data_IF_033375494027
#
_entry.id   IF_033375494027
#
_cell.length_a   1.000
_cell.length_b   1.000
_cell.length_c   1.000
_cell.angle_alpha   90.00
_cell.angle_beta   90.00
_cell.angle_gamma   90.00
#
_symmetry.space_group_name_H-M   'P 1'
#
loop_
_entity.id
_entity.type
_entity.pdbx_description
1 polymer ?
#
# COMPACT_ATOMS: atom_id res chain seq x y z
N UNK A 1 -57.68 2.57 -19.48
CA UNK A 1 -57.22 3.34 -19.35
C UNK A 1 -55.80 3.43 -18.26
N UNK A 2 -55.75 2.39 -17.18
CA UNK A 2 -54.39 1.55 -16.61
C UNK A 2 -53.43 1.35 -17.24
N UNK A 3 -53.22 0.78 -18.49
CA UNK A 3 -52.25 -0.07 -18.82
C UNK A 3 -51.52 1.63 -19.77
N UNK A 4 -52.28 2.31 -20.46
CA UNK A 4 -51.73 3.63 -21.34
C UNK A 4 -51.21 4.40 -20.11
N UNK A 5 -51.69 4.86 -18.94
CA UNK A 5 -50.89 5.52 -17.64
C UNK A 5 -49.94 5.10 -16.90
N UNK A 6 -49.36 3.49 -17.40
CA UNK A 6 -48.50 3.09 -16.54
C UNK A 6 -47.33 3.29 -17.68
N UNK A 7 -48.18 2.70 -19.46
CA UNK A 7 -47.08 3.01 -20.09
C UNK A 7 -46.33 4.38 -20.09
N UNK A 8 -47.03 5.91 -20.20
CA UNK A 8 -46.45 6.90 -20.47
C UNK A 8 -45.55 7.49 -19.03
N UNK A 9 -46.04 6.36 -18.02
CA UNK A 9 -45.60 7.16 -16.60
C UNK A 9 -43.83 6.41 -16.58
N UNK A 10 -43.94 5.24 -17.04
CA UNK A 10 -42.53 4.42 -17.53
C UNK A 10 -41.58 5.13 -18.29
N UNK A 11 -42.59 5.77 -19.45
CA UNK A 11 -41.65 6.16 -20.59
C UNK A 11 -40.77 7.51 -20.41
N UNK A 12 -42.13 8.61 -19.18
CA UNK A 12 -41.39 9.54 -18.20
C UNK A 12 -40.38 9.25 -17.24
N UNK A 13 -40.29 8.12 -16.77
CA UNK A 13 -39.00 7.47 -15.76
C UNK A 13 -38.02 7.33 -16.80
N UNK A 14 -37.88 6.42 -17.78
CA UNK A 14 -36.71 5.91 -18.54
C UNK A 14 -36.12 7.17 -18.83
N UNK A 15 -37.33 8.34 -19.39
CA UNK A 15 -36.58 9.61 -19.67
C UNK A 15 -35.76 10.03 -18.76
N UNK A 16 -36.05 10.42 -17.71
CA UNK A 16 -35.23 11.31 -16.63
C UNK A 16 -33.98 10.18 -16.25
N UNK A 17 -33.83 9.21 -16.27
CA UNK A 17 -32.70 7.79 -16.09
C UNK A 17 -31.76 8.20 -17.27
N UNK A 18 -31.94 8.80 -17.79
CA UNK A 18 -31.25 9.38 -19.40
C UNK A 18 -31.34 8.19 -20.51
N UNK A 19 -32.19 7.40 -20.80
CA UNK A 19 -32.17 6.36 -21.56
C UNK A 19 -32.06 7.25 -23.05
N UNK A 20 -31.35 6.85 -24.12
CA UNK A 20 -31.67 7.71 -25.08
C UNK A 20 -32.71 6.46 -25.79
N UNK A 21 -34.19 6.84 -26.32
CA UNK A 21 -34.57 6.37 -27.26
C UNK A 21 -34.80 5.35 -27.21
N UNK A 22 -34.39 4.50 -28.30
CA UNK A 22 -34.35 3.25 -28.57
C UNK A 22 -34.14 2.51 -27.07
N UNK A 23 -33.02 2.51 -26.30
CA UNK A 23 -32.62 2.37 -24.95
C UNK A 23 -34.57 2.05 -23.71
N UNK A 24 -35.25 3.63 -24.10
CA UNK A 24 -36.63 3.71 -24.04
C UNK A 24 -37.07 2.82 -24.34
N UNK A 25 -37.04 2.42 -25.65
CA UNK A 25 -38.02 1.25 -26.47
C UNK A 25 -37.79 -0.55 -26.08
N UNK A 26 -36.58 -0.54 -25.58
CA UNK A 26 -35.75 -1.70 -25.66
C UNK A 26 -35.98 -2.25 -24.20
N UNK A 27 -35.99 -1.49 -22.89
CA UNK A 27 -36.41 -1.34 -21.63
C UNK A 27 -38.13 -1.77 -21.85
N UNK A 28 -38.94 -1.10 -22.72
CA UNK A 28 -40.54 -0.86 -22.32
C UNK A 28 -40.87 -2.49 -22.76
N UNK A 29 -40.14 -3.14 -23.95
CA UNK A 29 -40.47 -4.49 -24.03
C UNK A 29 -39.87 -5.53 -22.89
N UNK A 30 -38.50 -5.20 -22.83
CA UNK A 30 -37.73 -6.09 -22.10
C UNK A 30 -38.36 -6.47 -20.36
N UNK A 31 -39.11 -5.08 -20.02
CA UNK A 31 -39.27 -5.32 -18.47
C UNK A 31 -40.60 -5.53 -18.51
N UNK A 32 -41.33 -5.06 -19.74
CA UNK A 32 -42.77 -4.59 -19.19
C UNK A 32 -43.51 -5.06 -20.77
N UNK A 33 -43.15 -5.90 -21.82
CA UNK A 33 -43.80 -6.45 -22.99
C UNK A 33 -44.35 -5.13 -23.51
N UNK A 34 -44.05 -4.03 -23.42
CA UNK A 34 -44.98 -3.05 -23.84
C UNK A 34 -44.27 -2.59 -25.41
N UNK A 35 -44.66 -2.84 -26.42
CA UNK A 35 -44.04 -2.56 -28.08
C UNK A 35 -44.52 -0.89 -28.52
N UNK A 36 -43.65 -0.70 -28.78
CA UNK A 36 -43.68 0.64 -28.80
C UNK A 36 -42.69 1.11 -30.30
N UNK A 37 -43.14 1.61 -31.30
CA UNK A 37 -42.51 2.16 -32.36
C UNK A 37 -41.48 3.75 -32.25
N UNK A 38 -40.42 4.17 -32.57
CA UNK A 38 -40.03 5.35 -32.26
C UNK A 38 -40.86 6.46 -32.37
N UNK A 39 -41.85 6.49 -33.25
CA UNK A 39 -42.77 7.71 -33.74
C UNK A 39 -43.42 7.19 -32.43
N UNK A 40 -44.03 6.78 -32.25
CA UNK A 40 -45.28 6.57 -31.13
C UNK A 40 -44.35 7.38 -29.73
N UNK A 41 -43.15 6.62 -29.60
CA UNK A 41 -42.53 7.22 -28.39
C UNK A 41 -42.38 8.82 -28.48
N UNK A 42 -41.39 9.81 -29.63
CA UNK A 42 -41.38 10.85 -29.61
C UNK A 42 -42.82 11.77 -29.96
N UNK A 43 -44.09 11.23 -30.42
CA UNK A 43 -45.12 11.88 -29.77
C UNK A 43 -45.79 12.03 -28.26
N UNK A 44 -45.38 10.49 -27.69
CA UNK A 44 -45.96 10.76 -26.40
C UNK A 44 -44.72 11.95 -25.22
N UNK A 45 -43.69 11.79 -25.81
CA UNK A 45 -42.77 12.68 -25.34
C UNK A 45 -43.09 14.28 -25.35
N UNK A 46 -43.43 14.75 -26.75
CA UNK A 46 -43.83 15.84 -27.12
C UNK A 46 -45.02 16.29 -26.04
N UNK A 47 -46.45 15.23 -26.45
CA UNK A 47 -47.39 15.45 -25.72
C UNK A 47 -46.93 16.33 -24.41
N UNK A 48 -46.05 15.52 -23.33
CA UNK A 48 -45.62 16.04 -22.00
C UNK A 48 -44.21 16.75 -22.08
N UNK A 49 -43.79 17.47 -22.97
CA UNK A 49 -43.03 18.45 -23.16
C UNK A 49 -41.83 18.48 -23.20
N UNK A 50 -41.28 16.72 -23.06
CA UNK A 50 -40.13 16.12 -23.17
C UNK A 50 -39.54 16.35 -24.31
N UNK A 51 -38.55 16.57 -24.41
CA UNK A 51 -37.02 16.15 -25.62
C UNK A 51 -35.90 16.70 -25.30
N UNK A 52 -35.21 15.61 -26.12
CA UNK A 52 -33.31 15.39 -25.75
C UNK A 52 -32.92 16.64 -26.03
N UNK A 53 -33.54 17.72 -27.15
CA UNK A 53 -33.23 19.00 -27.72
C UNK A 53 -33.89 19.86 -27.42
N UNK A 54 -34.60 20.33 -26.24
CA UNK A 54 -35.68 21.23 -25.34
C UNK A 54 -35.07 21.50 -23.94
N UNK A 55 -33.64 22.10 -24.38
CA UNK A 55 -32.97 22.45 -23.00
C UNK A 55 -33.87 22.70 -21.73
N UNK A 56 -33.61 22.93 -20.95
CA UNK A 56 -34.17 23.44 -19.45
C UNK A 56 -33.50 25.06 -19.62
N UNK A 57 -33.77 25.72 -18.65
CA UNK A 57 -33.26 27.43 -19.01
C UNK A 57 -31.94 27.79 -18.19
N UNK A 58 -31.67 28.38 -18.93
CA UNK A 58 -30.31 28.96 -18.53
C UNK A 58 -29.48 29.24 -16.77
N UNK A 59 -30.64 29.75 -16.35
CA UNK A 59 -30.99 29.93 -14.65
C UNK A 59 -31.08 28.57 -13.86
N UNK A 60 -32.09 27.78 -14.28
CA UNK A 60 -32.34 26.57 -13.79
C UNK A 60 -31.02 25.38 -13.50
N UNK A 61 -29.86 25.76 -14.91
CA UNK A 61 -28.94 24.91 -15.08
C UNK A 61 -27.81 25.47 -14.19
N UNK A 62 -28.02 26.61 -14.13
CA UNK A 62 -27.03 27.18 -13.49
C UNK A 62 -26.66 26.92 -11.54
N UNK A 63 -28.69 27.18 -10.91
CA UNK A 63 -28.63 27.14 -9.99
C UNK A 63 -28.88 25.57 -9.59
N UNK A 64 -28.47 24.58 -10.31
CA UNK A 64 -28.69 23.22 -9.93
C UNK A 64 -27.03 22.76 -9.96
N UNK A 65 -26.29 23.78 -10.82
CA UNK A 65 -24.81 23.19 -10.83
C UNK A 65 -24.21 23.83 -9.52
N UNK A 66 -24.59 24.95 -9.48
CA UNK A 66 -24.27 25.34 -7.88
C UNK A 66 -24.60 24.98 -6.44
N UNK A 67 -25.64 23.99 -6.69
CA UNK A 67 -26.00 23.10 -5.41
C UNK A 67 -25.09 22.08 -5.30
N UNK A 68 -24.94 21.02 -6.78
CA UNK A 68 -24.41 20.53 -6.63
C UNK A 68 -23.06 20.55 -5.74
N UNK A 69 -22.00 21.30 -6.38
CA UNK A 69 -20.70 22.24 -6.26
C UNK A 69 -21.03 22.78 -4.48
N UNK A 70 -22.00 23.12 -3.88
CA UNK A 70 -21.71 22.92 -2.18
C UNK A 70 -21.42 21.46 -1.87
N UNK A 71 -21.70 20.62 -2.90
CA UNK A 71 -21.83 19.39 -1.84
C UNK A 71 -20.67 18.30 -2.82
N UNK A 72 -21.05 16.79 -2.67
CA UNK A 72 -20.36 16.10 -3.60
C UNK A 72 -20.05 16.34 -4.63
N UNK A 73 -20.75 17.39 -5.79
CA UNK A 73 -20.68 17.51 -6.75
C UNK A 73 -19.14 18.17 -7.04
N UNK A 74 -19.21 19.04 -5.74
CA UNK A 74 -17.74 19.69 -6.33
C UNK A 74 -16.54 18.49 -6.95
N UNK A 75 -16.66 17.34 -6.87
CA UNK A 75 -15.25 16.43 -7.29
C UNK A 75 -15.54 15.74 -8.23
N UNK A 76 -16.74 15.62 -8.59
CA UNK A 76 -17.20 14.56 -10.12
C UNK A 76 -16.91 15.30 -11.53
N UNK A 77 -16.59 14.40 -12.31
CA UNK A 77 -16.03 15.54 -13.53
C UNK A 77 -17.72 15.65 -14.15
N UNK A 78 -17.55 17.04 -15.24
CA UNK A 78 -18.00 17.26 -15.96
C UNK A 78 -19.50 16.01 -16.88
N UNK A 79 -18.86 14.98 -17.14
CA UNK A 79 -19.54 14.09 -17.23
C UNK A 79 -20.36 13.15 -16.14
N UNK A 80 -19.77 13.11 -15.27
CA UNK A 80 -20.76 13.02 -13.80
C UNK A 80 -22.03 14.36 -13.13
N UNK A 81 -21.37 15.31 -13.32
CA UNK A 81 -22.13 16.65 -12.95
C UNK A 81 -23.43 16.40 -14.07
N UNK A 82 -23.04 16.00 -15.30
CA UNK A 82 -24.22 16.11 -16.21
C UNK A 82 -25.42 14.86 -15.96
N UNK A 83 -24.66 13.89 -15.47
CA UNK A 83 -26.09 12.63 -15.09
C UNK A 83 -26.51 13.14 -14.13
N UNK A 84 -26.01 13.82 -12.60
CA UNK A 84 -26.57 13.96 -11.96
C UNK A 84 -27.94 15.17 -11.85
N UNK A 85 -27.25 16.23 -13.27
CA UNK A 85 -28.50 17.37 -13.62
C UNK A 85 -29.71 15.98 -14.10
N UNK A 86 -29.37 15.28 -15.41
CA UNK A 86 -30.48 14.81 -15.87
C UNK A 86 -31.29 13.63 -15.09
N UNK A 87 -30.74 13.13 -14.15
CA UNK A 87 -31.34 11.98 -13.38
C UNK A 87 -31.90 12.49 -11.86
N UNK A 88 -31.31 13.40 -11.11
CA UNK A 88 -31.61 13.83 -9.97
C UNK A 88 -31.84 15.55 -10.17
N UNK A 89 -31.84 16.34 -10.84
CA UNK A 89 -32.15 17.30 -11.39
C UNK A 89 -33.54 17.55 -12.16
N UNK A 90 -33.54 16.40 -12.58
CA UNK A 90 -34.50 16.42 -14.38
C UNK A 90 -34.40 16.94 -15.24
N UNK A 91 -33.26 17.63 -15.01
CA UNK A 91 -32.92 18.82 -15.89
C UNK A 91 -32.66 17.95 -17.58
N UNK A 92 -33.09 19.03 -18.78
CA UNK A 92 -32.62 18.25 -20.01
C UNK A 92 -31.29 19.42 -20.30
N UNK A 93 -29.92 19.22 -20.65
CA UNK A 93 -29.04 19.62 -20.88
C UNK A 93 -27.50 19.08 -21.48
N UNK A 94 -27.10 19.70 -22.79
CA UNK A 94 -26.35 18.89 -23.17
C UNK A 94 -24.81 18.62 -22.65
N UNK A 95 -23.84 18.10 -22.83
CA UNK A 95 -22.78 17.49 -22.10
C UNK A 95 -21.89 18.52 -22.28
N UNK A 96 -21.84 19.37 -23.45
CA UNK A 96 -21.04 20.52 -23.66
C UNK A 96 -21.03 21.41 -23.01
N UNK A 97 -22.19 21.76 -22.95
CA UNK A 97 -22.88 23.28 -21.92
C UNK A 97 -22.56 23.01 -20.55
N UNK A 98 -22.67 22.01 -20.21
CA UNK A 98 -21.85 21.52 -18.66
C UNK A 98 -20.74 21.48 -18.41
N UNK A 99 -19.67 21.11 -19.84
CA UNK A 99 -18.54 21.49 -20.14
C UNK A 99 -17.92 22.38 -19.90
N UNK A 100 -18.39 23.45 -20.86
CA UNK A 100 -18.45 24.97 -20.80
C UNK A 100 -18.65 25.53 -19.32
N UNK A 101 -20.05 25.36 -18.78
CA UNK A 101 -20.24 25.87 -17.66
C UNK A 101 -19.34 25.67 -15.97
N UNK A 102 -19.01 24.05 -16.50
CA UNK A 102 -17.66 23.65 -15.43
C UNK A 102 -16.52 24.35 -15.59
N UNK A 103 -16.04 24.95 -16.74
CA UNK A 103 -14.59 25.36 -17.07
C UNK A 103 -15.04 27.15 -16.57
N UNK A 104 -15.67 27.50 -16.86
CA UNK A 104 -16.14 29.04 -16.56
C UNK A 104 -16.27 29.03 -14.82
N UNK A 105 -17.04 28.59 -13.90
CA UNK A 105 -17.50 28.24 -12.70
C UNK A 105 -16.42 27.83 -11.94
N UNK A 106 -15.44 26.48 -12.38
CA UNK A 106 -14.46 26.68 -11.19
C UNK A 106 -13.57 26.08 -12.05
N UNK A 107 -12.43 27.02 -12.38
CA UNK A 107 -11.19 26.54 -13.35
C UNK A 107 -10.38 25.93 -12.41
N UNK A 108 -10.60 25.79 -10.87
CA UNK A 108 -9.21 25.01 -9.85
C UNK A 108 -9.67 23.27 -10.04
N UNK A 109 -11.40 23.30 -9.98
CA UNK A 109 -11.56 22.02 -9.81
C UNK A 109 -11.56 21.14 -11.56
N UNK A 110 -11.22 21.71 -12.83
CA UNK A 110 -10.82 21.08 -13.87
C UNK A 110 -9.31 21.57 -13.68
N UNK A 111 -8.86 22.09 -13.65
CA UNK A 111 -6.88 22.39 -13.02
C UNK A 111 -7.08 20.63 -12.48
N UNK A 112 -7.43 21.19 -11.58
CA UNK A 112 -6.85 19.79 -10.53
C UNK A 112 -6.93 18.07 -10.93
N UNK A 113 -7.98 18.51 -11.86
CA UNK A 113 -7.95 17.13 -12.90
C UNK A 113 -7.21 17.17 -14.17
N UNK A 114 -7.18 18.05 -14.85
CA UNK A 114 -6.40 17.92 -15.56
C UNK A 114 -4.68 17.96 -15.56
N UNK A 115 -4.58 18.08 -13.89
CA UNK A 115 -3.05 17.49 -13.80
C UNK A 115 -2.76 16.55 -13.90
N UNK A 116 -3.54 15.59 -13.73
CA UNK A 116 -3.55 14.02 -13.17
C UNK A 116 -2.68 13.97 -12.01
N UNK A 117 -2.57 14.32 -11.27
CA UNK A 117 -1.55 14.72 -9.93
C UNK A 117 -2.30 14.61 -8.77
N UNK A 118 -1.96 13.48 -7.76
CA UNK A 118 -2.27 13.17 -7.05
C UNK A 118 -1.79 14.31 -6.04
N UNK A 119 -2.82 15.47 -5.10
CA UNK A 119 -2.80 15.61 -4.32
C UNK A 119 -1.92 14.98 -2.80
N UNK A 120 -0.59 15.48 -2.94
CA UNK A 120 0.68 14.58 -1.95
C UNK A 120 0.09 15.40 -0.92
N UNK A 121 -0.28 14.65 0.30
CA UNK A 121 -0.58 15.65 1.49
C UNK A 121 1.13 15.74 2.14
N UNK A 122 0.69 16.25 2.70
CA UNK A 122 2.35 16.96 3.47
C UNK A 122 2.16 16.12 4.61
N UNK A 123 3.79 15.73 4.69
CA UNK A 123 4.61 15.08 5.36
C UNK A 123 5.01 15.81 6.53
N UNK A 124 4.64 15.75 7.83
CA UNK A 124 5.47 16.40 8.75
C UNK A 124 5.86 15.73 9.94
N UNK A 125 6.77 15.52 10.18
CA UNK A 125 7.56 15.04 11.88
C UNK A 125 8.26 15.80 12.09
N UNK A 126 8.31 15.93 13.53
CA UNK A 126 9.23 17.24 14.47
C UNK A 126 10.68 16.93 13.91
N UNK A 127 11.20 15.46 14.23
CA UNK A 127 12.40 15.25 14.08
C UNK A 127 12.58 13.69 14.11
N UNK A 128 13.89 13.09 14.09
CA UNK A 128 14.03 11.93 14.20
C UNK A 128 13.20 11.05 15.51
N UNK A 129 13.30 9.84 15.32
CA UNK A 129 12.26 8.82 16.49
C UNK A 129 11.10 9.72 16.74
N UNK A 130 10.43 10.71 16.24
CA UNK A 130 9.04 11.23 16.28
C UNK A 130 8.34 9.93 15.97
N UNK A 131 8.35 9.38 15.07
CA UNK A 131 7.87 8.71 14.10
C UNK A 131 8.69 7.40 13.37
N UNK A 132 8.35 6.34 13.65
CA UNK A 132 8.96 4.92 12.75
C UNK A 132 7.54 4.33 12.13
N UNK A 133 8.01 3.88 10.64
CA UNK A 133 7.16 3.61 9.80
C UNK A 133 7.53 2.05 9.83
N UNK A 134 6.52 0.94 10.08
CA UNK A 134 6.77 -0.47 10.46
C UNK A 134 5.93 -1.29 8.67
N UNK A 135 6.51 -2.49 7.97
CA UNK A 135 5.78 -2.97 7.05
C UNK A 135 6.52 -3.72 6.95
N UNK A 136 5.23 -4.65 5.92
CA UNK A 136 6.24 -6.22 5.67
C UNK A 136 6.17 -6.09 3.89
N UNK A 137 7.26 -6.73 3.49
CA UNK A 137 7.76 -6.78 2.06
C UNK A 137 8.01 -8.11 1.44
N UNK A 138 6.55 -8.70 0.74
CA UNK A 138 6.58 -10.08 0.81
C UNK A 138 6.52 -10.66 -1.30
N UNK A 139 7.76 -9.58 -1.82
CA UNK A 139 7.66 -9.74 -3.13
C UNK A 139 8.65 -11.12 -3.60
N UNK A 140 9.31 -11.38 -2.22
CA UNK A 140 10.14 -12.60 -2.09
C UNK A 140 9.60 -14.14 -0.96
N UNK A 141 8.25 -13.64 -1.00
CA UNK A 141 7.74 -14.62 -0.31
C UNK A 141 7.05 -16.28 -1.17
N UNK A 142 7.02 -15.99 -2.23
CA UNK A 142 6.35 -17.12 -3.01
C UNK A 142 7.87 -18.04 -3.02
N UNK A 143 9.13 -17.69 -2.67
CA UNK A 143 10.21 -18.23 -2.55
C UNK A 143 10.63 -18.63 -1.23
N UNK A 144 9.87 -17.93 -0.15
CA UNK A 144 10.11 -18.79 1.23
C UNK A 144 11.38 -17.41 1.91
N UNK A 145 11.20 -16.47 1.20
CA UNK A 145 11.70 -15.14 1.73
C UNK A 145 10.84 -13.66 2.18
N UNK A 146 10.57 -13.49 3.27
CA UNK A 146 9.78 -12.52 3.90
C UNK A 146 10.75 -11.57 4.24
N UNK A 147 10.39 -10.17 4.03
CA UNK A 147 11.30 -9.47 4.68
C UNK A 147 9.99 -7.95 5.23
N UNK A 148 11.06 -8.20 5.98
CA UNK A 148 10.43 -6.54 7.18
C UNK A 148 10.90 -5.55 7.30
N UNK A 149 10.89 -4.42 7.40
CA UNK A 149 11.66 -3.44 7.73
C UNK A 149 10.74 -2.22 8.08
N UNK A 150 11.99 -1.13 8.84
CA UNK A 150 11.54 -0.08 9.51
C UNK A 150 12.07 1.36 9.17
N UNK A 151 11.34 2.60 8.48
CA UNK A 151 12.11 3.81 8.62
C UNK A 151 11.79 4.95 9.27
N UNK A 152 12.99 5.65 10.00
CA UNK A 152 12.50 6.89 10.87
C UNK A 152 11.80 7.45 9.72
N UNK A 153 10.73 8.40 10.29
CA UNK A 153 9.89 9.44 9.47
C UNK A 153 10.13 10.48 8.74
N UNK A 154 11.29 11.25 9.84
CA UNK A 154 11.86 12.57 9.91
C UNK A 154 13.33 12.34 8.85
N UNK A 155 13.48 11.53 9.26
CA UNK A 155 15.56 11.52 8.41
C UNK A 155 15.42 10.64 7.19
N UNK A 156 14.59 9.49 7.17
CA UNK A 156 14.23 8.36 6.35
C UNK A 156 15.54 7.19 6.58
N UNK A 157 16.44 7.49 7.61
CA UNK A 157 17.01 6.00 8.05
C UNK A 157 16.44 5.27 8.15
N UNK A 158 17.05 3.86 7.16
CA UNK A 158 16.57 2.67 7.85
C UNK A 158 16.97 1.96 9.20
N UNK A 159 15.75 1.98 9.96
CA UNK A 159 16.52 0.97 11.41
C UNK A 159 16.29 -0.32 10.94
N UNK A 160 15.53 -0.97 10.88
CA UNK A 160 16.32 -2.28 10.11
C UNK A 160 15.76 -3.01 8.81
N UNK A 161 16.07 -3.91 8.74
CA UNK A 161 15.55 -4.51 7.09
C UNK A 161 15.85 -6.31 7.30
N UNK A 162 15.06 -6.72 7.63
CA UNK A 162 15.52 -8.37 8.18
C UNK A 162 14.78 -9.07 7.34
N UNK A 163 15.16 -10.36 6.99
CA UNK A 163 14.40 -10.98 6.16
C UNK A 163 14.56 -12.84 7.09
N UNK A 164 13.34 -13.38 7.20
CA UNK A 164 13.04 -14.36 7.59
C UNK A 164 12.37 -14.93 7.09
N UNK A 165 11.66 -16.22 7.68
CA UNK A 165 10.58 -17.20 6.84
C UNK A 165 9.45 -17.26 6.47
N UNK A 166 8.98 -16.33 7.61
CA UNK A 166 7.26 -15.85 8.21
C UNK A 166 7.70 -14.47 8.47
N UNK A 167 7.02 -13.31 8.06
CA UNK A 167 5.90 -12.41 8.54
C UNK A 167 5.01 -12.38 8.82
N UNK A 168 4.20 -13.68 9.05
CA UNK A 168 2.66 -13.83 9.77
C UNK A 168 3.13 -14.51 11.53
N UNK A 169 4.03 -14.43 11.88
CA UNK A 169 4.15 -14.91 13.33
C UNK A 169 4.87 -12.99 14.25
N UNK A 170 3.68 -13.00 15.31
CA UNK A 170 4.12 -11.50 15.48
C UNK A 170 5.38 -11.43 16.39
N UNK A 171 5.62 -12.71 17.01
CA UNK A 171 7.24 -12.67 18.01
C UNK A 171 8.32 -12.28 16.76
N UNK A 172 8.58 -12.60 15.61
CA UNK A 172 9.68 -12.59 14.77
C UNK A 172 9.60 -10.93 14.30
N UNK A 173 8.73 -10.48 14.05
CA UNK A 173 8.44 -9.05 13.72
C UNK A 173 8.71 -8.21 15.40
N UNK A 174 8.23 -8.44 16.28
CA UNK A 174 8.51 -8.06 17.54
C UNK A 174 10.35 -8.07 17.85
N UNK A 175 10.96 -9.48 17.56
CA UNK A 175 12.24 -9.36 18.22
C UNK A 175 13.10 -8.15 17.55
N UNK A 176 12.74 -8.50 15.75
CA UNK A 176 13.41 -7.23 15.09
C UNK A 176 13.49 -5.77 15.50
N UNK A 177 12.02 -5.03 16.32
CA UNK A 177 11.71 -4.42 16.93
C UNK A 177 12.26 -3.88 18.16
N UNK A 178 12.32 -5.24 18.86
CA UNK A 178 13.70 -5.29 20.33
C UNK A 178 14.98 -4.87 19.94
N UNK A 179 15.26 -5.73 19.15
CA UNK A 179 17.04 -5.36 18.84
C UNK A 179 16.94 -3.97 18.40
N UNK A 180 16.16 -3.45 17.51
CA UNK A 180 16.54 -2.26 17.19
C UNK A 180 16.34 -1.24 18.44
N UNK A 181 15.43 -1.34 19.37
CA UNK A 181 15.16 -0.61 20.49
C UNK A 181 16.48 -0.76 21.14
N UNK A 182 17.03 -1.86 21.46
CA UNK A 182 18.24 -2.52 22.11
C UNK A 182 19.50 -1.41 21.72
N UNK A 183 19.38 -1.42 20.15
CA UNK A 183 20.84 -1.06 19.68
C UNK A 183 20.36 0.72 19.56
N UNK A 184 19.48 1.19 19.82
CA UNK A 184 18.95 2.41 19.56
C UNK A 184 19.22 3.05 20.95
N UNK A 185 18.96 2.30 21.88
CA UNK A 185 18.59 2.66 23.72
C UNK A 185 17.88 3.48 23.92
N UNK A 186 16.62 2.65 23.18
CA UNK A 186 15.44 3.72 23.10
C UNK A 186 14.53 3.22 22.05
N UNK A 187 13.33 4.03 21.85
CA UNK A 187 12.75 4.02 20.89
C UNK A 187 11.70 5.22 20.51
N UNK A 188 10.84 5.23 19.64
CA UNK A 188 10.29 6.86 18.79
C UNK A 188 9.26 7.50 19.99
N UNK A 189 8.66 8.22 19.61
CA UNK A 189 7.44 8.87 20.23
C UNK A 189 6.21 7.95 19.80
N UNK A 190 6.04 7.54 18.45
CA UNK A 190 5.28 7.28 17.71
C UNK A 190 5.42 5.67 16.69
N UNK A 191 5.17 4.80 16.80
CA UNK A 191 4.99 3.88 15.68
C UNK A 191 4.05 3.66 14.98
N UNK A 192 4.17 3.44 13.89
CA UNK A 192 3.01 2.99 12.38
C UNK A 192 3.44 2.13 12.10
N UNK A 193 2.41 1.27 12.22
CA UNK A 193 1.85 0.12 11.48
C UNK A 193 0.38 -0.28 11.28
N UNK A 194 0.35 -1.47 10.02
CA UNK A 194 -1.01 -1.37 9.87
C UNK A 194 -1.65 -2.16 10.78
N UNK A 195 -2.59 -2.53 10.62
CA UNK A 195 -3.69 -3.53 11.25
C UNK A 195 -4.06 -4.71 10.88
N UNK A 196 -2.44 -5.42 10.89
CA UNK A 196 -2.02 -6.83 10.60
C UNK A 196 -1.80 -7.30 12.11
N UNK A 197 -1.75 -8.74 12.08
CA UNK A 197 -1.89 -9.22 13.30
C UNK A 197 -0.33 -9.59 13.33
N UNK A 198 0.84 -9.23 12.58
CA UNK A 198 2.08 -9.46 12.78
C UNK A 198 2.42 -8.39 13.29
N UNK A 199 1.43 -7.44 13.57
CA UNK A 199 2.03 -5.69 14.64
C UNK A 199 1.64 -5.69 16.15
N UNK A 200 0.96 -6.73 16.22
CA UNK A 200 -0.18 -6.89 17.28
C UNK A 200 1.19 -6.84 18.84
N UNK A 201 2.26 -7.72 18.72
CA UNK A 201 3.05 -7.53 19.73
C UNK A 201 3.67 -6.21 20.04
N UNK A 202 4.26 -6.09 18.28
CA UNK A 202 4.95 -4.21 18.95
C UNK A 202 4.22 -2.94 19.59
N UNK A 203 2.52 -3.36 19.26
CA UNK A 203 2.07 -2.73 19.41
C UNK A 203 1.70 -2.32 20.80
N UNK A 204 1.68 -3.88 21.65
CA UNK A 204 1.90 -3.93 22.91
C UNK A 204 3.43 -3.48 23.74
N UNK A 205 4.02 -4.02 23.16
CA UNK A 205 5.56 -3.70 23.48
C UNK A 205 5.82 -1.73 23.60
N UNK A 206 5.57 -1.36 22.81
CA UNK A 206 5.61 0.08 22.09
C UNK A 206 4.88 1.01 23.20
N UNK A 207 3.79 -0.01 23.75
CA UNK A 207 2.72 0.85 24.77
C UNK A 207 3.06 0.93 26.12
N UNK A 208 3.75 -0.28 26.17
CA UNK A 208 4.28 -1.00 27.86
C UNK A 208 5.37 0.04 27.98
N UNK A 209 6.49 0.33 26.91
CA UNK A 209 7.54 1.19 26.86
C UNK A 209 7.44 2.69 26.93
N UNK A 210 6.34 2.97 26.44
CA UNK A 210 5.94 4.44 26.68
C UNK A 210 4.77 4.84 27.65
N UNK A 211 4.62 3.87 28.81
CA UNK A 211 3.66 4.33 29.65
C UNK A 211 3.30 5.14 30.40
N UNK A 212 4.65 4.91 31.01
CA UNK A 212 5.20 6.97 32.13
C UNK A 212 5.35 7.78 31.12
N UNK A 213 5.62 7.89 29.57
CA UNK A 213 5.67 8.96 29.30
C UNK A 213 5.35 10.33 29.42
N UNK A 214 5.68 11.38 29.36
CA UNK A 214 5.94 12.55 29.77
C UNK A 214 4.68 13.50 28.81
N UNK A 215 5.07 13.05 27.51
CA UNK A 215 4.30 13.64 26.26
C UNK A 215 2.42 13.11 25.79
N UNK A 216 2.36 14.31 25.10
CA UNK A 216 0.39 13.69 24.23
C UNK A 216 0.34 12.09 23.83
N UNK A 217 1.62 11.63 23.54
CA UNK A 217 2.01 10.38 22.97
C UNK A 217 2.01 8.99 23.60
N UNK A 218 1.91 9.31 24.81
CA UNK A 218 2.49 7.88 25.46
C UNK A 218 0.96 6.86 25.85
N UNK A 219 1.57 5.75 26.24
CA UNK A 219 0.67 4.12 26.27
C UNK A 219 -0.09 4.15 25.14
N UNK A 220 -1.21 3.93 24.95
CA UNK A 220 -2.21 3.81 24.31
C UNK A 220 -1.37 4.29 22.86
N UNK A 221 -1.13 5.96 23.13
CA UNK A 221 -1.30 6.47 21.85
C UNK A 221 -0.01 6.42 21.04
N UNK A 222 1.00 5.91 21.69
CA UNK A 222 2.17 5.53 21.34
C UNK A 222 2.52 4.85 19.80
N UNK A 223 1.19 3.96 19.81
CA UNK A 223 0.97 2.83 18.51
C UNK A 223 -0.43 3.27 17.59
N UNK A 224 0.11 3.88 16.65
CA UNK A 224 -0.86 4.04 15.28
C UNK A 224 -1.13 3.01 14.66
N UNK A 225 -2.28 2.50 14.65
CA UNK A 225 -2.89 1.53 13.56
C UNK A 225 -3.87 1.74 12.07
N UNK A 226 -2.65 2.57 10.82
CA UNK A 226 -3.56 2.70 9.70
C UNK A 226 -3.50 1.90 8.70
N UNK A 227 -3.99 2.52 7.26
CA UNK A 227 -4.02 1.72 6.45
C UNK A 227 -2.00 1.91 5.55
N UNK A 228 -2.00 0.92 5.23
CA UNK A 228 -0.89 0.82 3.72
C UNK A 228 -0.23 2.04 3.27
N UNK A 229 -1.79 2.66 3.07
CA UNK A 229 -1.29 4.09 1.93
C UNK A 229 -1.15 4.85 2.85
N UNK A 230 -1.14 5.35 4.47
CA UNK A 230 -0.53 5.96 5.66
C UNK A 230 0.72 5.94 5.92
N UNK A 231 1.09 4.80 5.51
CA UNK A 231 2.91 3.96 6.00
C UNK A 231 4.13 4.39 4.63
N UNK A 232 3.49 5.92 4.22
CA UNK A 232 4.17 6.32 2.95
C UNK A 232 5.65 6.67 3.29
N UNK A 233 6.32 6.68 4.21
CA UNK A 233 7.81 6.60 4.17
C UNK A 233 8.64 5.60 3.62
N UNK A 234 8.11 4.04 4.13
CA UNK A 234 8.31 2.71 3.84
C UNK A 234 7.80 2.23 2.64
N UNK A 235 6.77 2.51 2.52
CA UNK A 235 6.32 1.82 1.40
C UNK A 235 6.31 2.84 0.10
N UNK A 236 7.12 4.25 -0.36
CA UNK A 236 8.01 5.19 -1.24
C UNK A 236 9.33 4.69 -0.90
N UNK A 237 10.02 3.88 -0.11
CA UNK A 237 11.05 3.25 -0.04
C UNK A 237 11.08 1.61 -0.46
N UNK A 238 10.16 1.07 -0.31
CA UNK A 238 10.16 -0.06 -1.43
C UNK A 238 9.98 -0.14 -2.19
N UNK A 239 9.43 1.02 -3.30
CA UNK A 239 9.63 1.10 -4.29
C UNK A 239 11.36 1.07 -4.99
N UNK A 240 12.20 2.03 -4.20
CA UNK A 240 13.95 2.37 -4.31
C UNK A 240 14.27 0.79 -3.88
N UNK A 241 13.99 -0.41 -3.07
CA UNK A 241 14.27 -1.40 -2.75
C UNK A 241 14.16 -2.32 -3.69
N UNK A 242 13.38 -2.36 -4.57
CA UNK A 242 12.55 -2.80 -5.78
C UNK A 242 13.79 -2.31 -7.00
N UNK A 243 14.16 -1.35 -6.94
CA UNK A 243 14.56 -0.74 -8.65
C UNK A 243 15.93 -1.05 -8.19
N UNK A 244 17.02 -1.27 -6.88
CA UNK A 244 17.83 -1.07 -6.50
C UNK A 244 18.91 -2.18 -6.38
N UNK A 245 18.19 -3.90 -6.08
CA UNK A 245 18.61 -5.03 -5.46
C UNK A 245 17.22 -5.83 -5.77
N UNK A 246 16.08 -5.78 -4.90
CA UNK A 246 15.25 -6.97 -5.02
C UNK A 246 14.74 -7.61 -6.12
N UNK A 247 14.62 -6.73 -7.37
CA UNK A 247 14.25 -7.03 -8.50
C UNK A 247 15.07 -8.09 -9.65
N UNK A 248 16.65 -7.80 -8.96
CA UNK A 248 17.18 -9.42 -9.32
C UNK A 248 17.33 -10.25 -9.02
N UNK A 249 17.06 -10.82 -7.86
CA UNK A 249 16.45 -11.68 -6.74
C UNK A 249 15.30 -12.43 -7.27
N UNK A 250 13.98 -11.14 -7.49
CA UNK A 250 12.55 -12.09 -8.09
C UNK A 250 13.39 -12.27 -9.50
N UNK A 251 14.02 -11.78 -10.43
CA UNK A 251 14.26 -12.77 -11.71
C UNK A 251 14.88 -13.69 -11.61
N UNK A 252 16.25 -13.98 -10.98
CA UNK A 252 16.80 -15.06 -10.34
C UNK A 252 16.17 -16.08 -9.90
N UNK A 253 14.97 -16.19 -9.00
CA UNK A 253 14.24 -16.96 -8.53
C UNK A 253 12.91 -17.59 -9.52
N UNK A 254 12.80 -16.61 -10.60
CA UNK A 254 11.56 -16.70 -11.07
C UNK A 254 12.35 -17.91 -12.38
N UNK A 255 13.14 -17.31 -12.90
CA UNK A 255 14.43 -18.07 -13.73
C UNK A 255 14.32 -19.79 -13.51
N UNK A 256 14.70 -19.83 -12.06
CA UNK A 256 14.64 -21.20 -11.60
C UNK A 256 13.29 -21.90 -11.98
N UNK A 257 12.02 -21.06 -11.19
CA UNK A 257 10.87 -21.59 -11.53
C UNK A 257 10.41 -21.84 -12.82
N UNK A 258 10.81 -21.40 -13.85
CA UNK A 258 10.45 -21.15 -14.88
C UNK A 258 10.56 -22.47 -15.79
N UNK A 259 12.22 -22.33 -15.40
CA UNK A 259 12.76 -24.02 -15.70
C UNK A 259 12.62 -25.39 -15.23
N UNK A 260 11.65 -25.27 -14.39
CA UNK A 260 11.36 -26.58 -13.40
C UNK A 260 12.37 -26.83 -12.61
N UNK A 261 13.22 -25.76 -11.99
CA UNK A 261 14.45 -26.15 -11.26
C UNK A 261 13.75 -26.17 -9.71
N UNK A 262 12.47 -25.04 -9.60
CA UNK A 262 11.82 -24.84 -8.15
C UNK A 262 10.56 -24.98 -7.95
N UNK A 263 10.08 -25.64 -7.40
CA UNK A 263 8.68 -25.46 -7.01
C UNK A 263 8.07 -25.18 -5.60
N UNK A 264 7.72 -24.48 -4.99
CA UNK A 264 7.03 -23.72 -4.11
C UNK A 264 6.12 -24.71 -3.36
N UNK A 265 5.46 -25.38 -3.89
CA UNK A 265 4.74 -27.32 -3.75
C UNK A 265 5.77 -28.11 -2.82
N UNK A 266 6.88 -27.97 -3.15
CA UNK A 266 7.45 -29.20 -3.10
C UNK A 266 8.61 -29.07 -1.42
N UNK A 267 8.52 -28.92 -0.54
CA UNK A 267 8.94 -28.44 0.91
C UNK A 267 10.88 -29.21 0.54
N UNK A 268 11.36 -29.50 0.09
CA UNK A 268 12.75 -29.90 -0.01
C UNK A 268 12.81 -28.84 -0.51
N UNK A 269 12.58 -28.39 -2.02
CA UNK A 269 13.14 -26.98 -2.44
C UNK A 269 13.11 -26.12 -1.85
N UNK A 270 11.77 -26.01 -1.07
CA UNK A 270 11.70 -24.40 -0.45
C UNK A 270 12.98 -24.64 0.66
N UNK A 271 13.31 -25.60 1.47
CA UNK A 271 13.87 -25.92 2.29
C UNK A 271 15.39 -26.00 2.29
N UNK A 272 15.64 -26.54 1.14
CA UNK A 272 17.27 -26.06 0.29
C UNK A 272 17.38 -24.71 -0.64
N UNK A 273 16.35 -24.03 -0.89
CA UNK A 273 16.54 -23.18 -1.38
C UNK A 273 16.85 -21.96 -0.24
N UNK A 274 15.81 -21.68 1.35
CA UNK A 274 16.32 -21.05 2.32
C UNK A 274 17.45 -21.07 2.72
N UNK A 275 18.13 -22.77 2.94
CA UNK A 275 19.23 -22.60 3.03
C UNK A 275 20.95 -22.25 2.91
N UNK A 276 20.35 -22.37 0.92
CA UNK A 276 21.55 -22.00 -0.06
C UNK A 276 21.56 -20.08 0.41
N UNK A 277 20.22 -19.50 0.12
CA UNK A 277 20.49 -18.00 0.24
C UNK A 277 19.79 -17.31 1.03
N UNK A 278 19.38 -17.47 2.55
CA UNK A 278 19.42 -16.95 3.37
C UNK A 278 20.12 -15.66 3.70
N UNK A 279 21.55 -16.47 3.80
CA UNK A 279 22.79 -15.29 4.07
C UNK A 279 23.04 -14.19 3.10
N UNK A 280 22.53 -15.27 2.13
CA UNK A 280 23.15 -13.80 0.72
C UNK A 280 22.49 -12.94 0.92
N UNK A 281 20.74 -13.34 0.55
CA UNK A 281 19.49 -12.19 1.26
C UNK A 281 20.08 -11.24 2.27
N UNK A 282 20.45 -11.75 3.40
CA UNK A 282 20.53 -11.12 4.78
C UNK A 282 21.33 -10.12 4.58
N UNK A 283 22.72 -10.38 4.33
CA UNK A 283 24.01 -9.87 3.84
C UNK A 283 23.38 -8.76 2.43
N UNK A 284 22.94 -8.35 1.57
CA UNK A 284 22.25 -7.57 0.89
C UNK A 284 21.58 -6.92 1.29
N UNK A 285 20.72 -6.75 1.86
CA UNK A 285 19.87 -6.18 2.68
C UNK A 285 20.25 -5.25 3.75
N UNK A 286 21.27 -6.08 4.35
CA UNK A 286 22.44 -5.05 5.06
C UNK A 286 23.40 -3.74 5.06
N UNK A 287 23.61 -4.20 3.66
CA UNK A 287 24.26 -3.58 2.81
C UNK A 287 23.23 -2.73 1.97
N UNK A 288 22.29 -2.92 1.62
CA UNK A 288 21.21 -1.77 1.27
C UNK A 288 20.99 -0.64 1.86
N UNK A 289 20.96 -0.99 3.64
CA UNK A 289 20.11 -0.50 4.43
C UNK A 289 21.46 0.54 4.60
N UNK A 290 23.29 0.09 4.70
CA UNK A 290 23.54 0.93 5.13
C UNK A 290 24.26 2.06 3.72
N UNK A 291 23.71 1.50 2.89
CA UNK A 291 24.44 2.04 1.35
C UNK A 291 23.19 3.44 1.20
N UNK A 292 22.00 3.15 1.88
CA UNK A 292 20.59 4.06 1.86
C UNK A 292 21.16 5.22 3.09
N UNK A 293 21.57 4.42 4.08
CA UNK A 293 21.78 5.41 5.49
C UNK A 293 22.77 6.61 5.09
N UNK A 294 23.62 6.18 4.43
CA UNK A 294 24.81 7.01 3.86
C UNK A 294 24.38 8.20 2.55
N UNK A 295 23.51 7.69 2.11
CA UNK A 295 23.16 8.11 0.38
C UNK A 295 22.68 9.36 0.83
N UNK A 296 23.00 10.51 -0.04
CA UNK A 296 22.77 12.39 -0.15
C UNK A 296 21.07 12.46 -0.27
N UNK A 297 20.66 12.40 0.06
CA UNK A 297 19.07 13.29 -0.30
C UNK A 297 19.17 14.58 -0.67
N UNK A 298 18.61 14.66 -2.38
CA UNK A 298 18.56 16.28 -2.55
C UNK A 298 17.52 16.71 -2.10
N UNK A 299 17.58 18.34 -1.97
CA UNK A 299 16.62 18.67 -1.75
C UNK A 299 15.27 18.56 -2.73
N UNK A 300 13.96 18.74 -2.48
CA UNK A 300 13.41 18.25 -3.27
C UNK A 300 12.27 19.91 -3.50
N UNK A 301 12.60 20.34 -5.07
CA UNK A 301 11.73 21.67 -5.14
C UNK A 301 9.97 21.48 -4.91
N UNK A 302 9.76 20.54 -4.88
CA UNK A 302 8.05 20.66 -4.69
C UNK A 302 7.70 19.78 -3.17
N UNK A 303 8.44 19.57 -2.52
CA UNK A 303 8.27 19.37 -0.86
C UNK A 303 9.67 19.69 0.14
N UNK A 304 9.52 21.04 0.56
CA UNK A 304 10.17 21.43 1.53
C UNK A 304 9.81 21.14 3.06
N UNK A 305 8.96 19.93 3.41
CA UNK A 305 9.20 19.43 4.70
C UNK A 305 8.87 18.39 4.99
N UNK A 306 10.13 17.67 4.08
CA UNK A 306 11.02 16.94 4.14
C UNK A 306 12.69 17.31 4.06
N UNK A 307 13.32 17.10 5.06
CA UNK A 307 14.56 17.41 5.62
C UNK A 307 15.51 16.81 4.12
N UNK A 308 16.56 17.62 3.25
CA UNK A 308 17.23 16.95 2.85
C UNK A 308 18.58 16.51 3.42
N UNK A 309 19.23 15.86 2.69
CA UNK A 309 20.69 15.85 3.30
C UNK A 309 21.21 13.75 3.69
N UNK A 310 21.72 13.43 4.08
CA UNK A 310 21.82 11.88 4.56
C UNK A 310 21.48 11.74 5.50
N UNK A 311 20.45 10.36 5.65
CA UNK A 311 19.33 9.99 6.59
C UNK A 311 20.67 9.58 7.70
N UNK A 312 21.81 9.19 7.56
CA UNK A 312 22.42 9.04 8.90
C UNK A 312 23.09 10.37 9.48
N UNK A 313 22.69 11.32 9.27
CA UNK A 313 23.46 12.52 9.27
C UNK A 313 21.87 13.17 9.72
N UNK A 314 21.13 13.24 9.13
CA UNK A 314 19.79 13.42 9.70
C UNK A 314 19.39 12.72 11.17
N UNK A 315 19.76 11.90 11.32
CA UNK A 315 19.05 10.64 12.08
C UNK A 315 19.85 11.30 13.81
N UNK A 316 21.36 11.26 13.65
CA UNK A 316 22.15 11.42 14.12
C UNK A 316 22.63 12.92 14.70
N UNK A 317 22.41 13.86 14.04
CA UNK A 317 22.86 15.07 14.31
C UNK A 317 21.03 16.29 13.70
N UNK A 318 20.10 15.97 14.10
CA UNK A 318 19.05 16.55 13.89
C UNK A 318 19.28 18.39 13.74
N UNK A 319 20.31 18.57 15.13
CA UNK A 319 20.51 19.80 15.20
C UNK A 319 21.32 21.10 13.58
N UNK A 320 21.26 20.21 12.46
CA UNK A 320 22.12 20.74 11.90
C UNK A 320 20.96 21.37 10.68
N UNK A 321 19.69 20.61 11.16
CA UNK A 321 18.31 20.82 10.22
C UNK A 321 17.43 21.84 11.23
N UNK A 322 18.10 21.79 12.65
CA UNK A 322 17.16 23.22 13.76
C UNK A 322 15.74 21.90 13.88
N UNK A 323 16.00 20.57 14.03
CA UNK A 323 14.93 19.54 14.44
C UNK A 323 15.55 19.18 15.66
N UNK A 324 14.86 18.10 16.80
CA UNK A 324 15.02 18.28 17.90
C UNK A 324 15.04 16.31 18.03
N UNK A 325 16.07 15.49 19.14
CA UNK A 325 15.08 14.48 18.97
C UNK A 325 14.37 14.08 19.68
N UNK A 326 13.79 13.23 19.56
CA UNK A 326 12.69 12.43 19.95
C UNK A 326 12.71 11.48 20.65
N UNK A 327 13.63 10.71 21.03
CA UNK A 327 13.52 9.46 21.25
C UNK A 327 12.92 9.16 22.70
N UNK A 328 13.13 8.54 23.44
CA UNK A 328 12.19 7.45 24.55
C UNK A 328 13.82 6.61 25.09
N UNK A 329 14.32 7.43 26.02
CA UNK A 329 15.19 6.04 26.26
C UNK A 329 14.78 4.90 26.93
N UNK A 330 15.10 3.76 26.98
CA UNK A 330 14.21 2.66 27.70
C UNK A 330 15.39 1.70 28.09
N UNK A 331 14.62 1.47 29.72
CA UNK A 331 16.13 0.58 30.46
C UNK A 331 16.34 -0.75 29.61
N UNK A 332 17.67 -1.19 29.65
CA UNK A 332 17.45 -2.94 29.23
C UNK A 332 16.79 -3.47 30.30
N UNK A 333 16.26 -3.46 31.42
CA UNK A 333 15.85 -4.18 32.41
C UNK A 333 14.28 -4.61 32.23
N UNK A 334 13.88 -3.44 31.54
CA UNK A 334 12.12 -3.35 30.89
C UNK A 334 12.52 -4.14 29.78
N UNK A 335 13.54 -4.01 28.65
CA UNK A 335 13.76 -4.73 27.41
C UNK A 335 13.82 -6.32 27.40
N UNK A 336 14.32 -6.24 28.69
CA UNK A 336 14.48 -8.15 28.72
C UNK A 336 13.40 -8.83 28.91
N UNK A 337 12.35 -8.10 30.17
CA UNK A 337 11.35 -8.51 30.27
C UNK A 337 10.56 -8.72 29.18
N UNK A 338 10.45 -7.63 28.39
CA UNK A 338 9.59 -7.65 27.04
C UNK A 338 10.24 -8.74 26.20
N UNK A 339 11.51 -9.04 25.76
CA UNK A 339 11.76 -9.91 25.24
C UNK A 339 11.63 -11.01 25.55
N UNK A 340 11.63 -11.85 27.37
CA UNK A 340 11.14 -13.11 27.63
C UNK A 340 9.47 -13.27 26.90
N UNK A 341 8.62 -11.94 27.69
CA UNK A 341 7.48 -12.12 26.90
C UNK A 341 7.18 -12.41 26.04
N UNK A 342 7.38 -12.09 24.65
CA UNK A 342 6.97 -11.67 23.43
C UNK A 342 7.72 -12.77 22.44
N UNK A 343 9.11 -12.96 22.74
CA UNK A 343 9.50 -13.60 21.96
C UNK A 343 9.69 -15.25 22.22
N UNK A 344 9.47 -16.14 23.66
CA UNK A 344 9.66 -17.18 23.92
C UNK A 344 9.09 -18.54 23.37
N UNK A 345 8.36 -18.35 21.87
CA UNK A 345 7.70 -18.95 20.30
C UNK A 345 8.25 -18.99 19.81
N UNK A 346 9.47 -17.94 19.39
CA UNK A 346 10.08 -17.77 18.44
C UNK A 346 10.08 -18.86 17.11
N UNK A 347 9.93 -19.01 16.20
CA UNK A 347 10.00 -20.36 14.94
C UNK A 347 11.22 -20.65 14.56
N UNK A 348 11.44 -22.04 14.59
CA UNK A 348 13.03 -22.22 14.27
C UNK A 348 13.24 -22.12 12.83
N UNK A 349 14.12 -21.56 12.41
CA UNK A 349 15.04 -20.91 11.03
C UNK A 349 15.12 -22.04 10.26
N UNK A 350 15.78 -23.54 10.50
CA UNK A 350 15.25 -24.67 9.68
C UNK A 350 14.98 -26.03 10.41
N UNK A 351 14.39 -26.99 10.48
CA UNK A 351 14.79 -28.30 11.22
C UNK A 351 16.16 -28.08 11.30
N UNK A 352 16.21 -28.74 12.76
CA UNK A 352 18.17 -29.56 13.15
C UNK A 352 18.05 -30.55 12.12
N UNK A 353 17.12 -31.51 11.58
CA UNK A 353 16.92 -32.84 10.72
C UNK A 353 18.07 -32.15 9.53
N UNK A 354 16.97 -31.23 9.06
CA UNK A 354 17.27 -31.01 7.92
C UNK A 354 18.63 -30.39 8.03
N UNK A 355 19.23 -29.42 9.06
CA UNK A 355 20.19 -28.90 8.58
C UNK A 355 21.47 -29.68 8.67
N UNK A 356 21.00 -30.50 9.62
CA UNK A 356 21.85 -31.80 9.75
C UNK A 356 22.47 -32.99 9.00
N UNK A 357 21.18 -33.04 7.96
CA UNK A 357 21.10 -33.26 6.76
C UNK A 357 21.84 -32.96 5.49
N UNK A 358 21.52 -31.68 5.26
CA UNK A 358 22.49 -30.74 4.09
C UNK A 358 24.11 -30.77 4.42
N UNK A 359 24.51 -30.40 6.01
CA UNK A 359 25.50 -30.46 6.26
C UNK A 359 26.45 -31.76 6.10
N UNK A 360 25.87 -33.11 6.19
CA UNK A 360 26.49 -34.26 5.75
C UNK A 360 26.63 -34.05 4.12
N UNK A 361 25.54 -34.10 3.78
CA UNK A 361 25.56 -34.37 2.36
C UNK A 361 27.00 -33.35 1.28
N UNK A 362 27.29 -32.20 2.41
CA UNK A 362 28.16 -31.04 1.66
C UNK A 362 29.28 -31.62 2.62
N UNK A 363 29.52 -32.32 3.90
CA UNK A 363 30.88 -32.84 3.35
C UNK A 363 31.04 -33.84 2.89
N UNK A 364 30.21 -34.92 2.80
CA UNK A 364 30.39 -36.03 1.49
C UNK A 364 30.47 -35.54 0.13
N UNK A 365 29.80 -34.66 -0.47
CA UNK A 365 30.48 -34.10 -1.51
C UNK A 365 31.25 -32.90 -1.79
N UNK A 366 32.11 -32.38 -0.69
CA UNK A 366 33.37 -31.37 -0.22
C UNK A 366 32.59 -30.01 -0.53
N UNK A 367 31.40 -29.82 -0.43
CA UNK A 367 30.99 -28.64 -0.47
C UNK A 367 30.90 -27.40 0.81
N UNK A 368 30.74 -26.23 0.36
CA UNK A 368 30.66 -25.15 1.11
C UNK A 368 29.69 -23.92 0.91
N UNK A 369 29.48 -23.72 1.84
CA UNK A 369 28.20 -22.39 2.33
C UNK A 369 28.89 -21.76 0.99
N UNK A 370 27.67 -20.86 0.38
CA UNK A 370 27.97 -20.09 -0.86
C UNK A 370 28.00 -18.50 -0.29
N UNK A 371 29.02 -18.08 -1.15
CA UNK A 371 29.23 -16.36 -1.15
C UNK A 371 28.61 -15.90 -2.17
N UNK A 372 28.12 -16.15 -3.30
CA UNK A 372 27.59 -15.69 -4.24
C UNK A 372 26.20 -15.99 -4.39
N UNK A 373 25.46 -15.80 -5.33
CA UNK A 373 24.14 -16.35 -6.04
C UNK A 373 24.29 -17.39 -7.01
N UNK A 374 25.33 -17.60 -7.68
CA UNK A 374 25.79 -18.61 -8.42
C UNK A 374 26.18 -20.17 -7.01
N UNK A 375 27.11 -19.56 -6.51
CA UNK A 375 27.24 -21.00 -5.85
C UNK A 375 25.56 -21.25 -5.28
N UNK A 376 25.39 -20.41 -4.79
CA UNK A 376 24.11 -20.92 -4.00
C UNK A 376 22.62 -21.25 -4.74
N UNK A 377 23.07 -21.66 -5.97
CA UNK A 377 22.63 -22.61 -6.88
C UNK A 377 23.15 -23.47 -7.37
N UNK A 378 24.41 -23.62 -7.44
CA UNK A 378 24.79 -25.10 -7.30
C UNK A 378 24.68 -25.64 -6.23
N UNK A 379 25.18 -25.22 -5.06
CA UNK A 379 24.70 -26.08 -3.71
C UNK A 379 23.01 -26.55 -3.79
N UNK A 380 22.84 -25.73 -4.37
CA UNK A 380 20.55 -25.70 -4.30
C UNK A 380 20.69 -27.00 -5.12
N UNK A 381 20.88 -26.84 -6.13
CA UNK A 381 20.99 -28.15 -7.21
C UNK A 381 21.34 -29.47 -6.57
N UNK A 382 22.70 -29.13 -5.99
CA UNK A 382 23.37 -30.61 -5.43
C UNK A 382 22.24 -31.24 -3.97
N UNK A 383 21.95 -30.01 -3.46
CA UNK A 383 20.99 -30.53 -2.04
C UNK A 383 20.02 -31.17 -2.62
N UNK A 384 19.32 -30.90 -3.64
CA UNK A 384 17.96 -31.09 -4.44
C UNK A 384 18.23 -32.60 -4.55
N UNK A 385 19.38 -32.60 -5.80
CA UNK A 385 19.59 -33.89 -5.97
C UNK A 385 20.18 -35.22 -5.65
N UNK A 386 20.51 -34.73 -4.12
CA UNK A 386 21.46 -35.93 -3.13
C UNK A 386 20.02 -36.27 -2.63
N UNK A 387 19.30 -35.52 -1.93
CA UNK A 387 17.95 -35.92 -1.21
C UNK A 387 17.11 -36.11 -1.81
N UNK A 388 16.97 -36.07 -3.09
CA UNK A 388 15.91 -37.04 -3.91
C UNK A 388 16.42 -38.37 -4.28
N UNK A 389 17.40 -38.70 -3.88
CA UNK A 389 18.37 -39.89 -4.34
C UNK A 389 17.75 -40.74 -2.88
N UNK A 390 17.92 -40.36 -1.76
CA UNK A 390 17.59 -40.63 -0.54
C UNK A 390 15.99 -41.00 -0.24
N UNK A 391 15.37 -40.13 -0.97
CA UNK A 391 13.20 -40.61 -0.96
C UNK A 391 13.20 -41.53 -2.01
#
# INVERSE_FOLDING_TARGET
MADNDLRNHLIEEYFHMGFDYKEIIDCLFLNNEIRLSLRQLKRILAEKNLGRRRFSSLDEIADAIEEELKGSGSIVGYRAMWQRLVVDHKLSVSKEFVRNAFENNGPEGVQRRSMHRLQRRQYHAKGPNFLWHLDGYDKLKPYGFCIHGCIDGYSRQIMWLEVGRTNNHPGVVASYFIDCVQNVGGTACVIRGDMGTENVRIAAIQRYLRHEAGDSWSGEKSFLYGRSVANQRIEAWWGQLRRGASDWWITHFKDLRDRGLYCDANAVHVECLLFCYMALIREELQRVARLWNLHRIRPSTRNNSSPHGRPCLLYHHPEMTGAEECKHDVDIDELDVVRDMCCDDLPMDSSPEFIALAELIMTEEGLRMPETANEARNLYLTLVNEIDKLM
#
